data_IF_751457538024
#
_entry.id   IF_751457538024
#
_cell.length_a   1.000
_cell.length_b   1.000
_cell.length_c   1.000
_cell.angle_alpha   90.00
_cell.angle_beta   90.00
_cell.angle_gamma   90.00
#
_symmetry.space_group_name_H-M   'P 1'
#
loop_
_entity.id
_entity.type
_entity.pdbx_description
1 polymer ?
#
# COMPACT_ATOMS: atom_id res chain seq x y z
N UNK A 1 16.90 -6.62 -0.31
CA UNK A 1 16.24 -6.20 -1.43
C UNK A 1 14.32 -6.17 -1.07
N UNK A 2 13.87 -4.88 -1.70
CA UNK A 2 12.31 -4.48 -0.80
C UNK A 2 11.92 -4.83 -2.71
N UNK A 3 10.74 -5.85 -2.58
CA UNK A 3 10.39 -6.33 -3.65
C UNK A 3 8.81 -6.15 -3.68
N UNK A 4 7.74 -6.32 -4.87
CA UNK A 4 6.26 -5.86 -4.41
C UNK A 4 6.02 -4.49 -3.83
N UNK A 5 4.76 -4.30 -3.92
CA UNK A 5 4.27 -2.72 -3.45
C UNK A 5 4.95 -1.74 -2.84
N UNK A 6 5.62 -2.71 -1.67
CA UNK A 6 5.87 -1.54 -0.86
C UNK A 6 7.86 -0.92 -0.85
N UNK A 7 8.21 -2.07 -2.13
CA UNK A 7 9.70 -1.27 -3.27
C UNK A 7 8.89 -0.13 -3.92
N UNK A 8 7.88 -0.80 -4.75
CA UNK A 8 7.12 0.36 -5.91
C UNK A 8 6.95 1.36 -5.38
N UNK A 9 6.20 2.00 -3.85
CA UNK A 9 6.07 3.00 -3.28
C UNK A 9 7.45 3.60 -2.80
N UNK A 10 8.65 3.56 -2.63
CA UNK A 10 9.08 3.57 -2.04
C UNK A 10 10.70 3.89 -3.18
N UNK A 11 10.64 3.52 -4.87
CA UNK A 11 11.19 3.84 -5.42
C UNK A 11 10.76 4.88 -6.23
N UNK A 12 9.36 5.25 -6.43
CA UNK A 12 8.79 6.07 -7.26
C UNK A 12 8.65 7.54 -5.99
N UNK A 13 8.65 7.33 -4.92
CA UNK A 13 8.63 8.61 -4.31
C UNK A 13 7.08 9.42 -4.18
N UNK A 14 6.16 8.59 -4.53
CA UNK A 14 4.65 8.83 -4.76
C UNK A 14 3.76 8.24 -3.79
N UNK A 15 2.37 9.05 -3.44
CA UNK A 15 1.52 8.62 -3.09
C UNK A 15 0.88 7.32 -3.21
N UNK A 16 0.72 6.07 -3.11
CA UNK A 16 0.05 4.67 -3.90
C UNK A 16 -0.88 4.63 -2.88
N UNK A 17 -2.44 4.16 -3.54
CA UNK A 17 -3.75 4.69 -3.41
C UNK A 17 -4.34 3.23 -4.33
N UNK A 18 -4.66 2.00 -3.49
CA UNK A 18 -5.28 0.79 -3.90
C UNK A 18 -6.23 0.64 -3.62
N UNK A 19 -7.80 0.12 -3.76
CA UNK A 19 -8.78 -0.30 -3.49
C UNK A 19 -8.84 -2.27 -3.35
N UNK A 20 -7.42 -2.42 -3.73
CA UNK A 20 -7.20 -3.73 -3.21
C UNK A 20 -5.76 -4.34 -3.81
N UNK A 21 -5.04 -4.18 -2.63
CA UNK A 21 -2.94 -4.42 -3.03
C UNK A 21 -2.93 -6.13 -3.90
N UNK A 22 -4.05 -6.59 -3.92
CA UNK A 22 -4.64 -8.54 -3.91
C UNK A 22 -4.16 -8.27 -5.94
N UNK A 23 -4.64 -6.92 -6.14
CA UNK A 23 -4.95 -6.72 -7.72
C UNK A 23 -4.17 -6.00 -8.32
N UNK A 24 -3.13 -5.71 -7.68
CA UNK A 24 -2.18 -4.91 -8.53
C UNK A 24 -1.26 -5.69 -8.92
N UNK A 25 -0.52 -5.13 -10.31
CA UNK A 25 0.56 -6.26 -11.19
C UNK A 25 1.61 -6.45 -10.12
N UNK A 26 1.79 -5.82 -9.17
CA UNK A 26 3.27 -5.39 -8.19
C UNK A 26 3.21 -6.61 -7.23
N UNK A 27 1.97 -6.69 -7.01
CA UNK A 27 1.47 -7.79 -5.88
C UNK A 27 2.08 -9.46 -6.04
N UNK A 28 3.02 -9.70 -5.06
CA UNK A 28 3.86 -10.84 -5.24
C UNK A 28 3.30 -12.12 -4.03
N UNK A 29 2.23 -11.12 -3.42
CA UNK A 29 1.93 -12.60 -2.41
C UNK A 29 2.51 -11.59 -0.88
N UNK A 30 2.11 -12.83 -0.31
CA UNK A 30 2.25 -12.45 1.65
C UNK A 30 3.57 -13.28 2.44
N UNK A 31 4.14 -12.88 2.96
CA UNK A 31 4.63 -13.70 3.76
C UNK A 31 4.73 -14.39 4.51
N UNK A 32 5.25 -15.79 4.80
CA UNK A 32 4.72 -16.20 6.04
C UNK A 32 3.42 -15.91 7.36
N UNK A 33 4.39 -14.80 7.56
CA UNK A 33 3.50 -14.46 8.79
C UNK A 33 3.38 -13.03 8.82
N UNK A 34 2.72 -12.41 7.61
CA UNK A 34 2.04 -11.05 7.14
C UNK A 34 0.60 -11.94 6.85
N UNK A 35 -0.32 -10.58 7.88
CA UNK A 35 -1.76 -11.35 7.97
C UNK A 35 -2.07 -10.46 6.24
N UNK A 36 -2.98 -11.08 6.04
CA UNK A 36 -4.08 -10.63 4.73
C UNK A 36 -4.24 -8.87 5.03
N UNK A 37 -4.47 -8.08 3.59
CA UNK A 37 -4.62 -6.81 3.71
C UNK A 37 -5.28 -6.95 2.61
N UNK A 38 -5.87 -5.80 2.23
CA UNK A 38 -7.19 -5.43 0.92
C UNK A 38 -6.86 -3.98 0.42
N UNK A 39 -7.65 -2.70 1.23
CA UNK A 39 -7.57 -1.35 0.90
C UNK A 39 -6.12 -1.09 1.29
N UNK A 40 -5.36 -0.30 0.60
CA UNK A 40 -3.98 0.33 0.93
C UNK A 40 -3.82 1.81 0.50
N UNK A 41 -3.33 2.73 1.59
CA UNK A 41 -2.74 3.78 0.98
C UNK A 41 -1.34 3.54 1.68
N UNK A 42 -0.23 4.43 0.74
CA UNK A 42 1.06 4.29 1.08
C UNK A 42 1.56 5.72 0.77
N UNK A 43 2.19 6.40 1.40
CA UNK A 43 2.55 7.73 1.90
C UNK A 43 4.34 8.04 2.41
N UNK A 44 5.31 8.11 1.17
CA UNK A 44 6.61 8.03 1.35
C UNK A 44 6.65 9.67 2.22
N UNK A 45 7.50 9.79 3.35
CA UNK A 45 7.62 10.87 4.15
C UNK A 45 9.06 11.15 3.79
N UNK A 46 8.92 12.64 3.11
CA UNK A 46 10.68 13.27 2.22
C UNK A 46 11.16 14.50 3.18
N UNK A 47 12.29 14.40 3.04
CA UNK A 47 12.87 15.70 3.14
C UNK A 47 14.17 16.11 2.38
N UNK A 48 13.07 17.60 1.53
CA UNK A 48 13.64 17.17 -0.11
C UNK A 48 13.42 16.05 -0.75
N UNK A 49 14.51 16.08 -1.09
CA UNK A 49 14.35 14.76 -2.43
C UNK A 49 14.92 13.54 -1.80
N UNK A 50 15.20 13.17 -0.29
CA UNK A 50 15.42 12.03 0.36
C UNK A 50 14.52 11.79 1.02
N UNK A 51 14.09 10.83 0.89
CA UNK A 51 12.89 9.48 1.38
C UNK A 51 13.83 8.63 2.86
N UNK A 52 12.97 9.90 4.03
CA UNK A 52 13.31 9.26 5.35
C UNK A 52 12.48 8.33 6.14
N UNK A 53 10.71 7.94 5.30
CA UNK A 53 10.25 7.16 6.09
C UNK A 53 8.86 6.85 5.41
N UNK A 54 8.03 6.04 5.45
CA UNK A 54 7.03 5.88 4.78
C UNK A 54 5.70 5.67 5.73
N UNK A 55 4.39 5.73 5.70
CA UNK A 55 3.45 5.92 6.59
C UNK A 55 2.71 4.91 5.78
N UNK A 56 1.70 4.27 6.07
CA UNK A 56 0.73 3.41 5.07
C UNK A 56 -0.62 2.79 6.21
N UNK A 57 -1.72 3.05 5.48
CA UNK A 57 -3.03 2.79 6.24
C UNK A 57 -4.03 1.57 5.33
N UNK A 58 -4.06 0.38 5.88
CA UNK A 58 -4.60 -0.40 5.15
C UNK A 58 -5.73 -0.77 5.55
N UNK A 59 -6.93 -1.94 5.06
CA UNK A 59 -7.60 -2.73 5.57
C UNK A 59 -9.38 -1.50 6.05
N UNK A 60 -9.65 -0.30 5.06
CA UNK A 60 -10.36 0.77 5.45
C UNK A 60 -11.85 0.39 6.23
N UNK A 61 -11.49 0.68 7.62
CA UNK A 61 -13.28 0.43 8.70
C UNK A 61 -14.23 1.10 7.68
N UNK A 62 -15.08 0.48 6.28
CA UNK A 62 -16.28 1.13 6.24
C UNK A 62 -16.95 -0.50 6.31
N UNK A 63 -18.49 0.19 6.83
CA UNK A 63 -19.90 -1.07 6.41
C UNK A 63 -19.47 -0.89 5.09
N UNK A 64 -19.88 -2.01 4.19
CA UNK A 64 -19.82 -1.64 2.34
C UNK A 64 -20.89 -1.41 2.59
N UNK A 65 -21.21 -0.23 1.83
CA UNK A 65 -23.00 -0.34 1.07
C UNK A 65 -22.98 -1.00 0.04
N UNK A 66 -23.94 -1.58 -0.33
CA UNK A 66 -24.43 -1.73 -1.79
C UNK A 66 -24.04 -0.62 -2.79
N UNK A 67 -22.61 0.00 -2.92
CA UNK A 67 -22.10 1.20 -3.57
C UNK A 67 -21.51 1.81 -3.29
N UNK A 68 -20.38 1.65 -2.10
CA UNK A 68 -19.20 1.77 -2.19
C UNK A 68 -18.60 1.93 -0.71
N UNK A 69 -17.76 0.84 -0.35
CA UNK A 69 -16.19 1.90 0.17
C UNK A 69 -15.21 0.59 -0.32
N UNK A 70 -14.15 1.55 -1.75
CA UNK A 70 -13.45 0.85 -2.47
C UNK A 70 -13.43 0.94 -3.46
#
# INVERSE_FOLDING_TARGET
RQHGILAAMLHQAKPERLADVRKDPRFEGWPDAHPDMSDFLGLPITDGDEIIGALFLANKMCPKPEGGCG
#
